data_IF_318301781665
#
_entry.id   IF_318301781665
#
_cell.length_a   1.000
_cell.length_b   1.000
_cell.length_c   1.000
_cell.angle_alpha   90.00
_cell.angle_beta   90.00
_cell.angle_gamma   90.00
#
_symmetry.space_group_name_H-M   'P 1'
#
loop_
_entity.id
_entity.type
_entity.pdbx_description
1 polymer ?
#
# COMPACT_ATOMS: atom_id res chain seq x y z
N UNK A 1 -2.10 0.61 -22.53
CA UNK A 1 -1.16 0.98 -21.63
C UNK A 1 -1.16 -0.66 -20.77
N UNK A 2 0.11 -0.42 -20.73
CA UNK A 2 0.51 -1.72 -19.55
C UNK A 2 1.76 -1.61 -18.26
N UNK A 3 0.98 -1.84 -16.56
CA UNK A 3 1.15 -1.25 -15.59
C UNK A 3 2.70 -2.07 -15.36
N UNK A 4 2.36 -3.45 -15.85
CA UNK A 4 3.90 -4.47 -15.64
C UNK A 4 3.55 -5.46 -17.25
N UNK A 5 5.18 -5.28 -17.61
CA UNK A 5 4.89 -6.33 -19.12
C UNK A 5 5.12 -7.75 -18.88
N UNK A 6 5.24 -7.86 -17.55
CA UNK A 6 5.14 -9.83 -17.16
C UNK A 6 5.05 -9.72 -15.82
N UNK A 7 4.38 -10.30 -15.28
CA UNK A 7 4.35 -9.93 -13.55
C UNK A 7 4.63 -11.23 -12.46
N UNK A 8 5.49 -10.91 -11.83
CA UNK A 8 6.00 -12.56 -11.18
C UNK A 8 5.52 -12.24 -9.62
N UNK A 9 4.70 -11.13 -9.51
CA UNK A 9 4.55 -10.61 -7.86
C UNK A 9 2.84 -11.17 -7.39
N UNK A 10 1.91 -10.99 -8.34
CA UNK A 10 0.80 -10.71 -7.62
C UNK A 10 0.76 -8.88 -7.62
N UNK A 11 1.03 -8.40 -8.69
CA UNK A 11 1.12 -7.46 -8.49
C UNK A 11 -0.44 -6.55 -9.26
N UNK A 12 -1.24 -6.72 -8.73
CA UNK A 12 -3.18 -6.37 -9.71
C UNK A 12 -3.05 -4.85 -9.64
N UNK A 13 -3.63 -4.33 -10.41
CA UNK A 13 -4.43 -3.06 -10.19
C UNK A 13 -5.89 -3.41 -9.53
N UNK A 14 -5.99 -3.54 -8.09
CA UNK A 14 -7.55 -4.69 -7.76
C UNK A 14 -8.18 -3.29 -7.71
N UNK A 15 -7.84 -1.92 -7.61
CA UNK A 15 -9.88 -0.84 -7.66
C UNK A 15 -9.60 -0.55 -8.81
N UNK A 16 -10.73 0.13 -8.95
CA UNK A 16 -11.48 0.40 -10.46
C UNK A 16 -10.77 1.95 -10.55
N UNK A 17 -10.29 2.56 -11.69
CA UNK A 17 -9.54 3.80 -11.85
C UNK A 17 -11.13 4.94 -11.45
N UNK A 18 -10.29 5.40 -10.93
CA UNK A 18 -10.80 6.82 -10.93
C UNK A 18 -11.00 7.92 -12.02
N UNK A 19 -11.74 8.43 -12.04
CA UNK A 19 -12.14 9.32 -13.08
C UNK A 19 -12.33 10.92 -13.07
N UNK A 20 -11.23 11.65 -13.49
CA UNK A 20 -11.54 13.07 -12.91
C UNK A 20 -10.78 13.99 -14.49
N UNK A 21 -10.99 14.86 -14.19
CA UNK A 21 -10.47 16.67 -14.90
C UNK A 21 -9.77 17.32 -14.41
N UNK A 22 -8.52 17.20 -15.25
CA UNK A 22 -7.26 17.88 -15.04
C UNK A 22 -7.07 19.18 -15.51
N UNK A 23 -7.35 20.45 -14.88
CA UNK A 23 -7.68 21.66 -15.49
C UNK A 23 -6.08 21.90 -16.40
N UNK A 24 -6.54 23.08 -17.50
CA UNK A 24 -5.24 23.03 -18.42
C UNK A 24 -5.33 24.57 -19.17
N UNK A 25 -4.71 25.86 -19.45
CA UNK A 25 -4.85 26.34 -20.19
C UNK A 25 -5.67 25.76 -21.39
N UNK A 26 -7.05 26.95 -21.36
CA UNK A 26 -7.83 26.59 -22.93
C UNK A 26 -8.77 24.88 -22.42
N UNK A 27 -8.97 24.94 -21.48
CA UNK A 27 -9.76 23.45 -21.27
C UNK A 27 -9.59 22.35 -19.93
N UNK A 28 -10.18 21.22 -19.82
CA UNK A 28 -9.34 20.04 -19.43
C UNK A 28 -8.71 18.93 -19.79
N UNK A 29 -7.85 18.54 -19.15
CA UNK A 29 -7.59 17.12 -19.42
C UNK A 29 -8.42 15.58 -18.94
N UNK A 30 -9.31 15.09 -20.08
CA UNK A 30 -10.16 14.04 -19.44
C UNK A 30 -8.67 12.56 -18.56
N UNK A 31 -8.97 13.06 -17.71
CA UNK A 31 -8.04 11.80 -16.94
C UNK A 31 -8.43 10.87 -16.22
N UNK A 32 -7.66 9.59 -15.97
CA UNK A 32 -8.37 8.76 -15.20
C UNK A 32 -6.72 8.44 -14.09
N UNK A 33 -7.39 7.96 -12.67
CA UNK A 33 -6.25 7.48 -11.80
C UNK A 33 -6.16 5.81 -11.60
N UNK A 34 -5.28 5.42 -11.37
CA UNK A 34 -5.31 3.63 -11.33
C UNK A 34 -3.80 3.70 -10.60
N UNK A 35 -4.41 2.65 -9.45
CA UNK A 35 -3.51 2.35 -8.40
C UNK A 35 -3.19 0.60 -9.24
N UNK A 36 -2.04 0.54 -8.58
CA UNK A 36 -1.32 -0.95 -8.55
C UNK A 36 -0.82 -1.15 -7.05
N UNK A 37 -0.98 -2.90 -6.55
CA UNK A 37 -0.43 -3.04 -5.60
C UNK A 37 1.06 -3.11 -5.16
N UNK A 38 1.70 -2.88 -6.38
CA UNK A 38 3.46 -2.24 -6.76
C UNK A 38 3.66 -0.96 -6.38
N UNK A 39 2.60 0.02 -5.95
CA UNK A 39 3.32 0.99 -4.80
C UNK A 39 2.99 2.39 -6.10
N UNK A 40 2.18 2.33 -6.85
CA UNK A 40 2.35 3.27 -8.21
C UNK A 40 0.94 3.93 -8.42
N UNK A 41 0.99 4.99 -9.02
CA UNK A 41 -0.31 5.69 -9.26
C UNK A 41 0.04 6.11 -10.44
N UNK A 42 -0.70 5.58 -11.48
CA UNK A 42 -0.76 5.39 -13.08
C UNK A 42 -1.58 7.02 -13.46
N UNK A 43 -1.11 8.41 -13.79
CA UNK A 43 -2.21 9.30 -14.16
C UNK A 43 -2.23 9.33 -16.06
N UNK A 44 -3.43 8.80 -16.28
CA UNK A 44 -3.50 8.60 -17.68
C UNK A 44 -4.24 9.73 -18.27
N UNK A 45 -4.31 9.85 -19.31
CA UNK A 45 -5.70 10.47 -20.33
C UNK A 45 -6.26 9.22 -20.45
N UNK A 46 -7.57 9.35 -20.28
CA UNK A 46 -8.70 8.64 -20.18
C UNK A 46 -9.35 8.26 -21.52
N UNK A 47 -8.86 9.26 -22.65
CA UNK A 47 -9.09 8.67 -24.02
C UNK A 47 -7.98 8.36 -24.54
N UNK A 48 -7.19 8.82 -24.92
CA UNK A 48 -5.85 7.91 -25.35
C UNK A 48 -5.05 7.20 -24.23
N UNK A 49 -4.91 7.18 -23.48
CA UNK A 49 -4.42 5.82 -22.82
C UNK A 49 -2.72 6.71 -22.53
N UNK A 50 -2.50 7.38 -22.58
CA UNK A 50 -1.29 8.37 -22.77
C UNK A 50 -1.06 8.33 -20.73
N UNK A 51 0.00 8.58 -20.99
CA UNK A 51 1.05 9.17 -19.31
C UNK A 51 0.54 10.87 -19.19
N UNK A 52 0.09 11.47 -18.62
CA UNK A 52 -0.16 12.81 -18.58
C UNK A 52 1.40 13.65 -17.74
N UNK A 53 1.67 12.77 -16.55
CA UNK A 53 3.10 13.04 -16.26
C UNK A 53 4.24 12.22 -16.45
N UNK A 54 4.45 11.73 -17.26
CA UNK A 54 4.70 10.88 -18.13
C UNK A 54 5.11 9.31 -17.30
N UNK A 55 5.67 8.42 -17.70
CA UNK A 55 6.18 6.96 -17.93
C UNK A 55 6.96 6.66 -18.22
N UNK A 56 8.59 6.29 -17.80
CA UNK A 56 9.77 5.73 -18.20
C UNK A 56 9.70 3.99 -18.22
N UNK A 57 10.46 3.72 -18.88
CA UNK A 57 10.51 2.31 -18.82
C UNK A 57 11.71 2.37 -17.80
N UNK A 58 11.92 1.47 -16.75
CA UNK A 58 13.25 1.64 -15.63
C UNK A 58 13.69 -0.11 -15.84
N UNK A 59 14.94 -0.31 -16.16
CA UNK A 59 16.03 -1.77 -15.73
C UNK A 59 15.01 -1.58 -14.38
N UNK A 60 14.66 -3.50 -14.28
CA UNK A 60 14.44 -4.22 -13.27
C UNK A 60 15.50 -5.59 -12.84
N UNK A 61 15.73 -5.89 -11.80
CA UNK A 61 16.36 -7.20 -12.02
C UNK A 61 15.78 -8.40 -12.55
N UNK A 62 16.76 -8.95 -13.24
CA UNK A 62 16.33 -10.43 -13.87
C UNK A 62 16.00 -11.22 -12.80
N UNK A 63 15.42 -12.54 -13.12
CA UNK A 63 14.75 -13.61 -12.27
C UNK A 63 15.90 -14.48 -12.57
N UNK A 64 16.50 -15.28 -11.68
CA UNK A 64 17.47 -16.08 -11.37
C UNK A 64 16.49 -17.92 -11.28
N UNK A 65 15.48 -17.93 -11.42
CA UNK A 65 14.40 -18.74 -11.64
C UNK A 65 14.83 -19.49 -12.92
N UNK A 66 14.98 -20.94 -13.25
CA UNK A 66 15.58 -20.89 -14.62
C UNK A 66 14.22 -21.41 -15.30
N UNK A 67 14.21 -20.53 -16.52
CA UNK A 67 13.17 -20.52 -17.57
C UNK A 67 11.82 -19.56 -17.53
N UNK A 68 12.28 -18.76 -16.37
CA UNK A 68 11.30 -17.35 -15.98
C UNK A 68 11.85 -16.58 -16.82
N UNK A 69 10.88 -15.94 -17.22
CA UNK A 69 11.52 -14.58 -18.41
C UNK A 69 11.31 -13.13 -17.29
N UNK A 70 11.39 -12.86 -16.52
CA UNK A 70 11.67 -11.57 -16.11
C UNK A 70 11.58 -10.59 -17.09
N UNK A 71 10.99 -9.92 -17.24
CA UNK A 71 11.16 -8.38 -18.17
C UNK A 71 11.96 -7.36 -17.66
N UNK A 72 12.77 -7.14 -18.95
CA UNK A 72 14.28 -6.17 -18.44
C UNK A 72 14.08 -4.91 -17.70
N UNK A 73 12.46 -4.30 -18.35
CA UNK A 73 12.36 -2.90 -18.16
C UNK A 73 10.84 -2.78 -17.40
N UNK A 74 10.66 -2.07 -16.43
CA UNK A 74 9.33 -2.02 -16.11
C UNK A 74 8.61 -0.11 -15.89
N UNK A 75 7.47 -0.01 -16.34
CA UNK A 75 6.76 1.15 -16.87
C UNK A 75 6.68 1.89 -15.54
N UNK A 76 7.55 2.49 -15.02
CA UNK A 76 7.52 3.67 -13.59
C UNK A 76 6.98 5.07 -13.58
N UNK A 77 5.79 5.57 -13.24
CA UNK A 77 5.43 7.02 -13.05
C UNK A 77 6.95 7.84 -13.20
N UNK A 78 6.93 8.94 -13.49
CA UNK A 78 7.94 10.14 -13.28
C UNK A 78 7.44 10.63 -11.83
N UNK A 79 5.90 11.17 -12.40
CA UNK A 79 5.16 11.78 -11.30
C UNK A 79 3.50 10.83 -11.71
N UNK A 80 3.35 10.89 -10.52
CA UNK A 80 3.55 10.93 -8.69
C UNK A 80 4.49 9.84 -8.05
N UNK A 81 5.74 10.12 -7.68
CA UNK A 81 6.48 8.92 -7.38
C UNK A 81 5.82 7.81 -6.27
N UNK A 82 6.68 6.65 -5.91
CA UNK A 82 5.88 6.11 -5.26
C UNK A 82 5.24 6.22 -4.04
N UNK A 83 4.27 5.46 -3.96
CA UNK A 83 3.21 5.26 -2.71
C UNK A 83 3.91 4.22 -2.05
N UNK A 84 4.54 5.13 -1.03
CA UNK A 84 5.26 3.84 -0.08
C UNK A 84 6.32 3.15 -0.80
N UNK A 85 6.76 1.86 0.34
CA UNK A 85 8.35 1.74 -0.10
C UNK A 85 8.57 0.62 -1.62
N UNK A 86 9.29 0.74 -2.03
CA UNK A 86 9.95 -0.28 -3.19
C UNK A 86 10.93 -0.77 -3.02
N UNK A 87 12.14 -0.61 -1.89
CA UNK A 87 12.72 -0.83 -1.81
C UNK A 87 13.42 -1.05 0.02
N UNK A 88 14.18 -2.51 0.15
CA UNK A 88 14.48 -2.20 1.39
C UNK A 88 15.81 -2.36 1.61
N UNK A 89 16.68 -1.75 2.87
CA UNK A 89 18.09 -1.56 3.39
C UNK A 89 18.10 -2.53 4.66
N UNK A 90 19.11 -3.00 4.69
CA UNK A 90 19.14 -3.36 6.63
C UNK A 90 19.09 -1.89 7.67
N UNK A 91 19.06 -0.84 6.95
CA UNK A 91 18.95 0.13 7.60
C UNK A 91 17.26 0.80 7.96
N UNK A 92 16.45 -0.21 7.55
CA UNK A 92 15.06 0.17 7.49
C UNK A 92 14.39 -0.84 8.69
N UNK A 93 15.22 -1.70 9.18
CA UNK A 93 15.02 -2.78 10.50
C UNK A 93 14.28 -1.51 11.63
N UNK A 94 13.31 -2.03 12.35
CA UNK A 94 12.53 -1.16 13.37
C UNK A 94 13.73 -1.25 14.95
N UNK A 95 13.94 -0.61 15.08
CA UNK A 95 15.07 -0.11 16.36
C UNK A 95 13.90 -0.57 17.73
N UNK A 96 14.79 -0.52 18.99
CA UNK A 96 13.99 -0.32 20.39
C UNK A 96 13.65 1.54 20.09
N UNK A 97 14.37 1.99 19.69
CA UNK A 97 14.00 3.72 19.48
C UNK A 97 12.84 4.37 18.79
N UNK A 98 12.45 3.36 18.02
CA UNK A 98 11.06 3.17 16.81
C UNK A 98 10.00 2.28 17.61
N UNK A 99 10.07 1.44 18.52
CA UNK A 99 9.15 0.88 19.53
C UNK A 99 9.40 0.11 20.54
N UNK A 100 9.98 -0.74 20.66
CA UNK A 100 9.68 -1.54 21.94
C UNK A 100 11.35 -2.23 21.70
N UNK A 101 11.57 -3.06 22.77
CA UNK A 101 13.10 -3.75 22.69
C UNK A 101 12.57 -5.19 22.09
N UNK A 102 11.53 -5.43 23.01
CA UNK A 102 10.78 -7.06 22.47
C UNK A 102 10.59 -6.87 20.97
N UNK A 103 10.14 -5.80 20.27
CA UNK A 103 10.08 -6.12 18.39
C UNK A 103 10.86 -5.74 18.24
N UNK A 104 11.68 -5.30 17.97
CA UNK A 104 13.29 -4.90 17.59
C UNK A 104 14.24 -6.20 17.75
N UNK A 105 14.30 -7.00 18.76
CA UNK A 105 14.86 -7.85 19.05
C UNK A 105 14.36 -8.99 18.08
N UNK A 106 12.98 -9.39 18.24
CA UNK A 106 11.99 -10.14 17.11
C UNK A 106 12.13 -10.28 15.85
N UNK A 107 11.97 -8.85 15.66
CA UNK A 107 12.42 -8.78 14.37
C UNK A 107 13.96 -9.51 13.76
N UNK A 108 15.08 -9.19 14.28
CA UNK A 108 16.45 -8.62 14.47
C UNK A 108 16.85 -10.86 14.13
N UNK A 109 15.90 -11.60 15.23
CA UNK A 109 15.23 -12.98 15.24
C UNK A 109 14.98 -13.10 13.86
N UNK A 110 13.60 -12.81 13.29
CA UNK A 110 13.83 -13.29 12.28
C UNK A 110 14.23 -12.58 11.08
N UNK A 111 15.22 -11.28 10.68
CA UNK A 111 16.22 -11.81 9.84
C UNK A 111 17.40 -12.32 9.93
N UNK A 112 17.83 -12.96 10.95
CA UNK A 112 19.08 -13.57 11.01
C UNK A 112 18.11 -15.06 10.81
N UNK A 113 16.77 -15.69 10.76
CA UNK A 113 16.82 -17.14 10.77
C UNK A 113 16.48 -16.83 8.85
N UNK A 114 16.32 -15.74 7.77
CA UNK A 114 16.07 -15.60 6.54
C UNK A 114 17.00 -16.22 5.70
N UNK A 115 18.25 -15.89 6.27
CA UNK A 115 19.92 -15.86 5.51
C UNK A 115 20.10 -14.84 4.89
N UNK A 116 20.65 -15.05 3.68
CA UNK A 116 20.98 -13.56 3.16
C UNK A 116 19.34 -12.75 2.28
N UNK A 117 19.32 -11.84 3.00
CA UNK A 117 17.92 -11.03 2.11
C UNK A 117 18.11 -10.46 0.96
N UNK A 118 17.36 -11.00 -0.30
CA UNK A 118 17.83 -10.53 -0.91
C UNK A 118 16.53 -9.47 -1.66
N UNK A 119 16.46 -8.16 -1.83
CA UNK A 119 16.16 -6.84 -2.95
C UNK A 119 16.85 -6.33 -3.67
N UNK A 120 16.09 -6.58 -4.84
CA UNK A 120 17.37 -5.14 -5.80
C UNK A 120 16.31 -4.12 -6.09
N UNK A 121 15.29 -3.39 -5.23
CA UNK A 121 14.65 -2.38 -5.19
C UNK A 121 13.49 -2.65 -6.17
N UNK A 122 12.75 -2.06 -7.03
CA UNK A 122 11.16 -2.17 -7.48
C UNK A 122 11.13 -3.55 -8.06
N UNK A 123 10.11 -4.41 -8.13
CA UNK A 123 10.02 -5.77 -8.76
C UNK A 123 10.91 -6.58 -8.47
N UNK A 124 11.56 -6.49 -7.13
CA UNK A 124 12.25 -7.72 -6.92
C UNK A 124 11.93 -9.04 -7.45
N UNK A 125 12.87 -9.89 -8.52
CA UNK A 125 12.07 -10.86 -8.30
C UNK A 125 12.39 -12.15 -7.09
N UNK A 126 11.96 -13.14 -6.97
CA UNK A 126 11.72 -14.56 -6.65
C UNK A 126 12.91 -15.12 -6.46
N UNK A 127 14.05 -14.82 -5.41
CA UNK A 127 15.43 -15.76 -5.78
C UNK A 127 15.12 -17.76 -5.94
N UNK A 128 15.65 -18.41 -6.76
CA UNK A 128 15.46 -19.73 -6.84
C UNK A 128 16.81 -20.06 -5.85
N UNK A 129 15.96 -21.20 -4.71
CA UNK A 129 16.64 -22.37 -3.86
C UNK A 129 16.87 -23.59 -4.19
N UNK A 130 17.54 -23.77 -4.69
CA UNK A 130 17.63 -25.23 -5.27
C UNK A 130 18.18 -26.44 -3.70
N UNK A 131 17.53 -27.14 -3.54
CA UNK A 131 18.09 -28.56 -3.19
C UNK A 131 19.57 -27.89 -2.36
N UNK A 132 19.81 -28.00 -0.83
CA UNK A 132 20.83 -28.15 -0.36
C UNK A 132 21.98 -26.69 -0.53
N UNK A 133 21.11 -25.51 -1.02
CA UNK A 133 21.95 -24.60 -1.54
C UNK A 133 21.98 -23.46 0.16
N UNK A 134 22.79 -22.58 -0.07
CA UNK A 134 22.25 -21.45 0.85
C UNK A 134 21.34 -20.96 1.53
N UNK A 135 20.36 -20.46 2.68
CA UNK A 135 19.71 -20.25 2.53
C UNK A 135 19.79 -18.71 2.00
N UNK A 136 18.53 -17.62 0.58
CA UNK A 136 18.82 -16.77 0.47
C UNK A 136 17.14 -16.43 0.21
N UNK A 137 16.39 -15.34 0.89
CA UNK A 137 15.03 -15.14 0.93
C UNK A 137 14.63 -13.42 0.24
N UNK A 138 13.98 -13.90 -0.82
CA UNK A 138 13.46 -12.62 -1.29
C UNK A 138 12.76 -11.82 -0.50
N UNK A 139 13.28 -10.20 0.11
CA UNK A 139 11.93 -9.83 0.81
C UNK A 139 11.81 -8.50 -0.02
N UNK A 140 10.48 -8.97 -0.51
CA UNK A 140 9.81 -7.86 -1.55
C UNK A 140 9.15 -6.89 -0.99
N UNK A 141 8.75 -5.53 -1.37
CA UNK A 141 8.39 -4.09 -0.72
C UNK A 141 7.83 -3.57 -2.41
N UNK A 142 6.72 -2.83 -2.42
CA UNK A 142 5.70 -3.98 -1.74
C UNK A 142 5.36 -5.28 -1.19
N UNK A 143 5.13 -5.92 -0.81
CA UNK A 143 4.79 -7.31 -0.67
C UNK A 143 3.51 -7.63 -1.77
N UNK A 144 3.25 -8.89 -1.02
CA UNK A 144 2.23 -9.41 -2.04
C UNK A 144 0.35 -8.51 -1.51
N UNK A 145 0.76 -8.28 -0.09
CA UNK A 145 -0.78 -7.21 0.16
C UNK A 145 -0.55 -5.84 -0.63
N UNK A 146 0.34 -5.37 -1.60
CA UNK A 146 0.50 -4.55 -2.00
C UNK A 146 0.87 -3.00 -1.30
N UNK A 147 0.81 -1.80 -1.52
CA UNK A 147 1.20 -0.82 -1.11
C UNK A 147 -0.42 -0.29 -1.09
N UNK A 148 -0.99 0.05 -2.02
CA UNK A 148 -2.49 0.30 -2.43
C UNK A 148 -2.73 -0.70 -2.64
N UNK A 149 -4.34 -0.54 -2.45
CA UNK A 149 -5.13 -2.41 -2.63
C UNK A 149 -6.55 -1.93 -3.36
N UNK A 150 -6.95 -2.81 -2.93
CA UNK A 150 -8.68 -2.17 -3.21
C UNK A 150 -9.12 -1.03 -2.94
N UNK A 151 -9.02 -0.32 -2.12
CA UNK A 151 -9.48 1.01 -1.69
C UNK A 151 -9.30 2.18 -3.08
N UNK A 152 -8.32 1.93 -3.58
CA UNK A 152 -8.24 2.93 -5.26
C UNK A 152 -8.57 4.20 -4.59
N UNK A 153 -8.66 5.47 -5.66
CA UNK A 153 -8.34 6.72 -5.49
C UNK A 153 -9.86 7.43 -4.87
N UNK A 154 -10.00 8.31 -4.36
CA UNK A 154 -10.60 9.26 -3.98
C UNK A 154 -10.29 10.77 -4.67
N UNK A 155 -11.26 11.57 -5.43
CA UNK A 155 -11.05 12.79 -5.90
C UNK A 155 -11.76 14.08 -5.27
N UNK A 156 -11.00 15.25 -4.91
CA UNK A 156 -11.57 16.41 -4.60
C UNK A 156 -11.41 17.32 -5.82
N UNK A 157 -12.94 17.79 -6.35
CA UNK A 157 -12.41 18.83 -7.54
C UNK A 157 -12.32 19.77 -7.20
N UNK A 158 -12.58 20.07 -6.35
CA UNK A 158 -12.49 21.88 -5.61
C UNK A 158 -11.01 22.36 -5.29
N UNK A 159 -10.49 21.38 -4.81
CA UNK A 159 -8.83 21.47 -4.27
C UNK A 159 -8.24 20.90 -5.58
N UNK A 160 -8.39 19.69 -6.62
CA UNK A 160 -7.97 19.14 -7.72
C UNK A 160 -6.64 18.13 -7.00
N UNK A 161 -7.39 17.59 -5.63
CA UNK A 161 -6.19 16.83 -4.92
C UNK A 161 -6.68 15.15 -4.97
N UNK A 162 -6.09 14.38 -4.92
CA UNK A 162 -6.33 12.66 -5.28
C UNK A 162 -5.61 12.11 -4.37
N UNK A 163 -6.41 11.49 -3.13
CA UNK A 163 -5.84 10.61 -2.28
C UNK A 163 -6.00 9.18 -2.49
N UNK A 164 -4.96 8.95 -1.68
CA UNK A 164 -4.60 7.39 -1.99
C UNK A 164 -3.97 6.72 -0.77
N UNK A 165 -4.47 5.74 -0.40
CA UNK A 165 -4.10 5.06 1.01
C UNK A 165 -3.17 3.82 0.72
N UNK A 166 -1.84 3.95 1.03
CA UNK A 166 -0.76 2.73 0.89
C UNK A 166 -0.09 2.45 2.25
N UNK A 167 0.04 1.45 2.14
CA UNK A 167 1.08 0.45 3.24
C UNK A 167 2.57 -0.18 2.86
N UNK A 168 2.96 0.20 3.85
CA UNK A 168 4.58 -0.19 4.11
C UNK A 168 4.58 -1.91 4.69
N UNK A 169 4.31 -3.17 3.86
CA UNK A 169 4.28 -4.63 4.50
C UNK A 169 4.64 -5.56 3.06
N UNK A 170 6.15 -5.62 3.60
CA UNK A 170 7.09 -6.99 2.93
C UNK A 170 6.57 -8.00 2.77
N UNK A 171 6.90 -8.87 1.97
CA UNK A 171 6.71 -10.43 1.85
C UNK A 171 7.99 -11.17 1.54
N UNK A 172 7.60 -12.26 2.19
CA UNK A 172 9.26 -12.98 2.15
C UNK A 172 8.88 -14.58 1.56
N UNK A 173 9.75 -14.65 0.70
CA UNK A 173 9.42 -16.02 -0.11
C UNK A 173 10.80 -16.15 -0.94
N UNK A 174 10.52 -17.36 -1.67
CA UNK A 174 11.76 -17.77 -2.65
C UNK A 174 10.97 -19.08 -3.39
N UNK A 175 11.58 -19.51 -4.51
CA UNK A 175 11.24 -20.47 -5.39
C UNK A 175 12.28 -21.81 -5.38
N UNK A 176 11.58 -23.12 -5.35
CA UNK A 176 12.01 -24.24 -4.78
C UNK A 176 11.55 -25.19 -6.57
N UNK A 177 12.44 -26.03 -6.28
CA UNK A 177 11.87 -26.96 -7.62
C UNK A 177 10.76 -27.61 -6.91
N UNK A 178 9.57 -27.90 -7.94
CA UNK A 178 8.22 -28.38 -7.32
C UNK A 178 8.55 -29.55 -6.40
N UNK A 179 7.51 -30.18 -5.79
CA UNK A 179 7.79 -31.73 -4.87
C UNK A 179 7.38 -32.27 -5.52
N UNK A 180 6.31 -32.70 -6.81
CA UNK A 180 5.83 -33.40 -7.44
C UNK A 180 6.56 -33.29 -9.11
N UNK A 181 7.00 -34.57 -9.63
CA UNK A 181 7.30 -34.78 -10.73
C UNK A 181 6.65 -34.50 -11.88
N UNK A 182 5.28 -34.50 -11.57
CA UNK A 182 3.98 -34.57 -12.81
C UNK A 182 3.51 -32.84 -12.27
N UNK A 183 4.20 -32.19 -11.10
CA UNK A 183 3.79 -30.83 -10.69
C UNK A 183 3.10 -29.76 -12.13
N UNK A 184 2.25 -28.64 -11.73
CA UNK A 184 1.73 -28.03 -12.84
C UNK A 184 2.69 -27.26 -13.48
N UNK A 185 3.50 -26.86 -12.78
CA UNK A 185 4.52 -25.84 -12.38
C UNK A 185 5.67 -26.63 -11.99
N UNK A 186 6.95 -26.42 -12.99
CA UNK A 186 8.27 -27.06 -12.39
C UNK A 186 8.81 -26.34 -11.12
N UNK A 187 8.35 -25.02 -10.43
CA UNK A 187 8.61 -24.56 -9.65
C UNK A 187 7.31 -23.70 -8.88
N UNK A 188 7.83 -24.03 -7.37
CA UNK A 188 6.66 -23.38 -6.43
C UNK A 188 7.51 -22.58 -5.50
N UNK A 189 6.47 -21.66 -4.68
CA UNK A 189 7.06 -20.52 -4.10
C UNK A 189 6.95 -21.23 -2.76
N UNK A 190 7.90 -20.78 -2.01
CA UNK A 190 7.54 -21.39 -0.70
C UNK A 190 7.81 -19.82 0.53
N UNK A 191 7.20 -20.31 1.70
CA UNK A 191 7.43 -18.96 2.63
C UNK A 191 8.22 -19.13 3.41
N UNK A 192 8.69 -18.75 4.33
CA UNK A 192 9.02 -18.40 5.92
C UNK A 192 7.43 -18.61 6.38
N UNK A 193 7.95 -18.96 8.00
CA UNK A 193 6.96 -18.70 9.15
C UNK A 193 7.26 -17.20 10.04
N UNK A 194 6.71 -16.27 9.52
CA UNK A 194 5.66 -15.59 8.83
C UNK A 194 6.44 -15.39 7.38
N UNK A 195 5.19 -15.06 6.89
CA UNK A 195 5.81 -15.01 4.95
C UNK A 195 5.72 -13.79 4.99
N UNK A 196 5.13 -12.82 6.13
CA UNK A 196 5.29 -11.49 5.94
C UNK A 196 6.42 -10.77 6.91
N UNK A 197 7.06 -10.19 6.23
CA UNK A 197 8.23 -9.12 7.43
C UNK A 197 7.86 -8.68 8.79
N UNK A 198 7.00 -9.43 9.30
CA UNK A 198 6.57 -9.15 10.75
C UNK A 198 6.42 -9.91 11.35
N UNK A 199 6.43 -9.85 12.64
CA UNK A 199 6.07 -10.43 13.80
C UNK A 199 4.79 -10.37 14.60
N UNK A 200 4.43 -11.23 15.45
CA UNK A 200 3.45 -11.33 16.31
C UNK A 200 3.70 -11.24 17.30
N UNK A 201 3.27 -9.93 18.15
CA UNK A 201 3.59 -9.88 20.04
C UNK A 201 2.30 -9.64 20.46
N UNK A 202 1.74 -10.19 21.71
CA UNK A 202 0.87 -10.20 22.52
C UNK A 202 -0.83 -10.32 21.08
N UNK A 203 -0.49 -10.76 20.74
CA UNK A 203 -1.53 -10.99 19.59
C UNK A 203 -1.77 -10.30 18.35
N UNK A 204 -1.05 -9.08 18.24
CA UNK A 204 -1.05 -8.27 17.32
C UNK A 204 0.13 -8.14 16.14
N UNK A 205 -0.07 -8.24 15.02
CA UNK A 205 0.99 -8.05 13.59
C UNK A 205 1.60 -6.64 13.56
N UNK A 206 2.92 -7.13 13.86
CA UNK A 206 4.21 -5.80 14.11
C UNK A 206 5.07 -5.88 12.79
N UNK A 207 4.80 -5.03 11.56
CA UNK A 207 5.82 -4.81 10.62
C UNK A 207 7.46 -4.84 10.91
N UNK A 208 8.31 -5.32 10.51
CA UNK A 208 9.70 -5.13 11.01
C UNK A 208 10.16 -4.16 10.20
N UNK A 209 9.58 -3.46 9.84
CA UNK A 209 10.38 -2.13 9.15
C UNK A 209 9.97 -0.96 10.17
N UNK A 210 11.04 0.19 10.25
CA UNK A 210 10.55 1.58 10.61
C UNK A 210 9.26 1.77 10.84
N UNK A 211 8.54 2.60 11.72
CA UNK A 211 7.19 3.28 11.47
C UNK A 211 7.13 3.84 10.17
N UNK A 212 5.96 4.90 10.34
CA UNK A 212 5.50 5.40 9.25
C UNK A 212 4.77 4.05 7.97
N UNK A 213 4.57 2.72 8.39
CA UNK A 213 4.10 1.99 7.29
C UNK A 213 2.66 1.61 6.67
N UNK A 214 1.57 3.08 7.51
CA UNK A 214 0.57 2.80 6.65
C UNK A 214 0.32 4.55 6.22
N UNK A 215 0.33 4.92 5.29
CA UNK A 215 0.05 6.43 4.97
C UNK A 215 -0.98 7.10 3.91
N UNK A 216 -2.02 7.76 4.30
CA UNK A 216 -2.72 8.79 3.59
C UNK A 216 -1.85 9.33 2.47
N UNK A 217 -1.58 9.57 1.14
CA UNK A 217 -1.01 10.14 0.14
C UNK A 217 -2.04 11.56 -0.23
N UNK A 218 -1.43 12.25 -0.61
CA UNK A 218 -2.51 13.54 -1.47
C UNK A 218 -1.58 14.06 -2.71
N UNK A 219 -2.19 13.76 -3.86
CA UNK A 219 -1.24 14.47 -5.00
C UNK A 219 -2.48 15.28 -5.28
N UNK A 220 -1.62 16.68 -6.08
CA UNK A 220 -1.62 17.56 -6.69
C UNK A 220 -1.80 16.60 -8.42
N UNK A 221 -2.85 16.46 -8.71
CA UNK A 221 -3.47 15.88 -9.92
C UNK A 221 -3.07 16.88 -11.31
N UNK A 222 -2.67 18.08 -11.19
CA UNK A 222 -2.20 18.98 -12.18
C UNK A 222 -0.93 19.12 -12.22
N UNK A 223 -0.30 18.62 -11.13
CA UNK A 223 1.40 18.43 -11.47
C UNK A 223 2.03 17.48 -11.06
N UNK A 224 1.08 16.15 -10.55
CA UNK A 224 1.77 15.42 -10.24
C UNK A 224 1.92 15.00 -8.70
N UNK A 225 2.88 15.87 -8.04
CA UNK A 225 3.55 16.32 -6.89
C UNK A 225 2.83 15.54 -5.72
N UNK A 226 3.16 14.93 -4.74
CA UNK A 226 2.58 15.10 -3.34
C UNK A 226 2.58 16.38 -2.85
N UNK A 227 0.89 17.39 -2.05
CA UNK A 227 0.77 17.63 -1.54
C UNK A 227 0.73 17.30 0.07
N UNK A 228 0.53 16.45 0.48
CA UNK A 228 0.61 15.97 1.45
C UNK A 228 0.96 14.56 2.14
N UNK A 229 1.07 14.33 3.14
CA UNK A 229 1.32 13.07 3.08
C UNK A 229 1.09 12.50 5.06
N UNK A 230 0.22 11.70 5.03
CA UNK A 230 -0.39 11.71 6.51
C UNK A 230 -0.25 10.53 7.01
N UNK A 231 0.46 10.06 8.25
CA UNK A 231 0.67 8.85 8.81
C UNK A 231 -0.73 8.12 9.70
N UNK A 232 -1.50 7.30 9.14
CA UNK A 232 -2.48 6.36 9.56
C UNK A 232 -2.32 5.15 10.29
N UNK A 233 -3.14 4.81 11.62
CA UNK A 233 -2.91 3.87 12.77
C UNK A 233 -2.11 4.02 13.59
N UNK A 234 -2.45 3.78 14.89
CA UNK A 234 -1.73 3.86 16.30
C UNK A 234 -1.46 2.48 16.27
N UNK A 235 -0.59 2.54 17.48
CA UNK A 235 -0.18 0.43 18.07
C UNK A 235 -0.85 1.21 19.58
N UNK A 236 -1.68 1.11 19.90
CA UNK A 236 -2.02 2.22 21.52
C UNK A 236 -0.93 1.76 22.73
N UNK A 237 -0.50 -0.16 22.56
CA UNK A 237 0.19 -0.27 23.41
C UNK A 237 1.34 -0.10 23.24
N UNK A 238 2.19 1.11 22.45
CA UNK A 238 3.07 2.26 22.77
C UNK A 238 3.67 3.06 23.34
N UNK A 239 4.15 3.35 23.89
CA UNK A 239 4.45 4.83 24.89
C UNK A 239 3.54 5.90 23.61
N UNK A 240 2.95 6.82 24.60
CA UNK A 240 2.25 8.17 23.34
C UNK A 240 3.45 8.45 22.52
N UNK A 241 4.39 8.85 23.26
CA UNK A 241 5.34 9.50 21.30
C UNK A 241 5.47 8.48 20.55
N UNK A 242 5.19 6.87 20.83
CA UNK A 242 5.66 6.25 19.65
C UNK A 242 4.43 5.37 18.70
N UNK A 243 3.18 5.94 19.40
CA UNK A 243 2.06 5.22 19.18
C UNK A 243 1.75 5.48 16.99
N UNK A 244 1.86 6.65 16.99
CA UNK A 244 1.73 6.97 15.27
C UNK A 244 3.03 6.36 14.38
N UNK A 245 2.06 5.04 14.33
CA UNK A 245 3.17 3.92 13.89
C UNK A 245 2.82 3.04 12.50
N UNK A 246 1.82 4.17 11.78
CA UNK A 246 1.55 3.51 10.31
C UNK A 246 1.17 2.56 10.48
N UNK A 247 -0.36 1.92 11.06
CA UNK A 247 -0.85 0.61 10.48
C UNK A 247 -1.06 0.31 9.47
N UNK A 248 -1.55 -1.25 9.15
CA UNK A 248 -1.53 -1.81 7.62
C UNK A 248 -3.10 -1.87 7.52
N UNK A 249 -3.54 -1.27 6.16
CA UNK A 249 -4.76 -0.94 5.85
C UNK A 249 -5.20 -1.36 4.16
N UNK A 250 -6.03 -0.92 3.57
CA UNK A 250 -6.29 -1.48 1.96
C UNK A 250 -7.12 -0.35 1.77
N UNK A 251 -8.28 0.00 2.02
CA UNK A 251 -9.57 0.74 1.86
C UNK A 251 -8.96 2.12 1.68
N UNK A 252 -9.73 3.30 1.23
CA UNK A 252 -9.21 4.45 1.07
C UNK A 252 -10.64 5.02 1.68
N UNK A 253 -9.92 6.53 1.42
CA UNK A 253 -11.06 7.97 1.91
C UNK A 253 -12.34 7.75 0.93
N UNK A 254 -13.00 8.97 1.30
CA UNK A 254 -14.31 9.18 0.68
C UNK A 254 -13.88 10.94 0.89
N UNK A 255 -13.90 11.75 0.26
CA UNK A 255 -14.02 13.04 0.54
C UNK A 255 -15.18 13.49 -0.25
N UNK A 256 -15.64 14.90 1.24
CA UNK A 256 -16.70 15.76 0.81
C UNK A 256 -16.35 17.16 -0.03
N UNK A 257 -17.37 17.78 0.06
CA UNK A 257 -17.50 18.98 -0.57
C UNK A 257 -16.87 20.13 0.49
N UNK A 258 -17.42 19.31 1.84
CA UNK A 258 -17.30 20.15 2.77
C UNK A 258 -15.19 20.31 3.47
N UNK A 259 -14.53 20.12 2.98
CA UNK A 259 -12.97 19.61 2.99
C UNK A 259 -12.77 18.69 3.74
N UNK A 260 -13.46 17.71 4.04
CA UNK A 260 -13.00 16.48 5.35
C UNK A 260 -12.96 15.16 4.23
N UNK A 261 -12.37 14.35 4.60
CA UNK A 261 -11.85 13.04 4.31
C UNK A 261 -12.33 11.97 5.33
N UNK A 262 -13.08 10.98 5.49
CA UNK A 262 -13.70 9.85 6.31
C UNK A 262 -13.02 8.64 6.10
N UNK A 263 -12.02 7.73 6.79
CA UNK A 263 -11.38 6.93 6.55
C UNK A 263 -11.55 5.87 7.59
N UNK A 264 -11.62 4.71 7.47
CA UNK A 264 -11.47 3.17 8.37
C UNK A 264 -10.28 2.15 7.83
N UNK A 265 -9.54 2.39 6.89
CA UNK A 265 -8.69 1.32 6.93
C UNK A 265 -7.83 0.65 7.30
N UNK A 266 -7.27 0.90 8.45
CA UNK A 266 -6.13 0.86 9.02
C UNK A 266 -6.43 -0.46 9.97
N UNK A 267 -5.75 -1.32 10.38
CA UNK A 267 -6.13 -2.46 11.21
C UNK A 267 -6.20 -2.10 13.11
N UNK A 268 -6.27 -0.70 13.44
CA UNK A 268 -6.33 -0.32 14.70
C UNK A 268 -7.31 0.35 14.96
N UNK A 269 -8.37 -0.97 13.94
CA UNK A 269 -10.36 -0.15 14.29
C UNK A 269 -10.85 0.78 14.26
N UNK A 270 -10.16 1.98 13.73
CA UNK A 270 -10.46 3.55 13.98
C UNK A 270 -11.15 4.03 13.00
N UNK A 271 -12.33 4.63 12.67
CA UNK A 271 -12.76 5.68 11.71
C UNK A 271 -12.27 7.58 11.86
N UNK A 272 -12.30 7.81 11.13
CA UNK A 272 -11.16 8.83 11.37
C UNK A 272 -11.88 10.22 10.25
N UNK A 273 -11.75 11.43 10.67
CA UNK A 273 -12.36 12.00 10.24
C UNK A 273 -11.18 13.00 9.97
N UNK A 274 -10.76 13.38 8.44
CA UNK A 274 -9.18 14.36 8.24
C UNK A 274 -9.42 15.55 7.93
N UNK A 275 -8.87 16.62 7.66
CA UNK A 275 -8.71 17.81 6.88
C UNK A 275 -8.45 17.52 5.40
N UNK A 276 -8.49 17.63 3.83
CA UNK A 276 -8.81 17.14 3.20
C UNK A 276 -7.50 17.86 2.08
N UNK A 277 -7.34 19.19 2.84
CA UNK A 277 -6.03 20.10 2.41
C UNK A 277 -4.95 20.02 3.40
N UNK A 278 -4.81 18.94 4.53
CA UNK A 278 -3.49 19.07 5.44
C UNK A 278 -3.33 18.12 5.61
N UNK A 279 -4.42 16.62 5.42
CA UNK A 279 -4.30 15.47 5.91
C UNK A 279 -4.58 15.27 7.61
N UNK A 280 -4.75 16.63 8.44
CA UNK A 280 -4.99 16.40 9.92
C UNK A 280 -5.50 16.04 9.98
N UNK A 281 -5.36 14.80 11.33
CA UNK A 281 -6.67 14.20 12.04
C UNK A 281 -7.53 15.63 12.91
N UNK A 282 -8.79 15.52 12.52
CA UNK A 282 -10.07 16.12 13.49
C UNK A 282 -10.69 15.27 14.17
N UNK A 283 -10.97 14.10 13.81
CA UNK A 283 -11.39 13.23 14.84
C UNK A 283 -11.26 12.20 14.61
N UNK A 284 -11.70 10.96 15.49
CA UNK A 284 -11.62 9.65 15.42
C UNK A 284 -12.27 9.01 16.38
N UNK A 285 -13.35 8.03 16.33
CA UNK A 285 -13.83 6.90 16.78
C UNK A 285 -13.45 5.62 16.98
N UNK A 286 -13.53 5.17 17.48
CA UNK A 286 -12.85 3.51 17.96
C UNK A 286 -14.43 2.35 17.48
N UNK A 287 -14.19 1.64 16.55
CA UNK A 287 -14.65 1.11 15.87
C UNK A 287 -14.53 -0.66 17.18
N UNK A 288 -15.52 -1.53 17.27
CA UNK A 288 -15.10 -2.98 17.85
C UNK A 288 -14.76 -3.57 16.72
N UNK A 289 -14.92 -3.70 15.67
CA UNK A 289 -14.53 -4.02 14.59
C UNK A 289 -14.00 -3.51 13.02
N UNK A 290 -12.81 -4.06 12.36
CA UNK A 290 -12.35 -3.13 11.67
C UNK A 290 -13.13 -2.59 9.99
N UNK A 291 -13.02 -1.58 9.91
CA UNK A 291 -13.41 -0.67 9.18
C UNK A 291 -12.71 -0.63 7.58
N UNK A 292 -12.56 -2.41 7.28
CA UNK A 292 -11.98 -2.66 6.19
C UNK A 292 -12.79 -2.42 4.43
N UNK A 293 -13.45 -1.19 4.87
CA UNK A 293 -14.15 -0.63 3.70
C UNK A 293 -13.98 1.06 3.72
N UNK A 294 -14.18 1.20 2.35
CA UNK A 294 -14.61 2.41 1.79
C UNK A 294 -15.83 3.21 2.51
N UNK A 295 -15.58 4.20 3.20
CA UNK A 295 -17.02 4.68 4.05
C UNK A 295 -17.37 5.48 2.54
N UNK A 296 -19.08 5.64 2.67
CA UNK A 296 -19.78 6.59 2.15
C UNK A 296 -20.59 7.39 2.88
N UNK A 297 -21.29 8.18 2.24
CA UNK A 297 -22.21 9.59 2.59
C UNK A 297 -23.51 9.16 1.95
N UNK A 298 -24.60 9.78 2.94
CA UNK A 298 -26.05 9.86 1.95
C UNK A 298 -26.60 10.87 2.71
N UNK A 299 -27.95 11.61 2.14
CA UNK A 299 -28.88 12.53 2.82
C UNK A 299 -29.95 11.43 3.32
N UNK A 300 -30.19 11.58 4.85
CA UNK A 300 -31.05 11.15 5.48
C UNK A 300 -33.04 11.25 4.99
N UNK A 301 -33.91 10.76 5.08
CA UNK A 301 -35.15 11.32 4.72
C UNK A 301 -35.65 12.60 5.52
N UNK A 302 -34.76 13.08 6.64
CA UNK A 302 -34.82 14.32 7.53
C UNK A 302 -34.09 15.33 7.38
N UNK A 303 -33.46 15.13 6.08
CA UNK A 303 -32.43 16.31 5.60
C UNK A 303 -31.36 16.08 6.69
N UNK A 304 -30.12 14.99 7.26
CA UNK A 304 -29.09 15.29 7.86
C UNK A 304 -28.65 14.57 6.96
N UNK A 305 -27.13 14.65 6.91
CA UNK A 305 -26.52 13.76 5.94
C UNK A 305 -25.67 12.94 7.04
N UNK A 306 -25.33 12.02 6.42
CA UNK A 306 -24.55 10.59 7.89
C UNK A 306 -23.36 9.90 6.67
N UNK A 307 -22.10 9.83 7.32
CA UNK A 307 -21.42 8.54 7.20
C UNK A 307 -21.59 7.67 7.64
N UNK A 308 -20.97 6.41 6.51
CA UNK A 308 -21.61 5.32 7.28
C UNK A 308 -20.20 4.60 6.80
N UNK A 309 -19.93 3.73 7.55
CA UNK A 309 -18.67 2.69 7.22
C UNK A 309 -19.15 1.18 7.34
N UNK A 310 -18.89 -0.06 7.18
CA UNK A 310 -19.00 -1.32 7.03
C UNK A 310 -17.84 -1.72 8.10
N UNK A 311 -18.00 -1.91 9.35
CA UNK A 311 -17.10 -2.70 10.43
C UNK A 311 -17.24 -4.18 10.37
N UNK A 312 -16.45 -4.82 9.08
CA UNK A 312 -16.80 -6.29 9.57
C UNK A 312 -18.19 -7.19 9.20
N UNK A 313 -18.68 -7.17 10.06
CA UNK A 313 -20.24 -8.00 10.53
C UNK A 313 -21.62 -6.29 10.93
N UNK A 314 -20.95 -5.49 10.60
CA UNK A 314 -21.33 -4.34 11.03
C UNK A 314 -21.44 -3.09 10.53
N UNK A 315 -22.60 -2.27 10.31
CA UNK A 315 -22.31 -1.14 10.00
C UNK A 315 -22.66 -0.03 11.24
N UNK A 316 -21.80 1.44 10.93
CA UNK A 316 -21.93 1.85 11.63
C UNK A 316 -22.44 3.50 10.94
N UNK A 317 -23.18 4.10 11.43
CA UNK A 317 -23.40 5.37 10.73
C UNK A 317 -23.42 6.65 11.63
N UNK A 318 -22.58 7.64 11.20
CA UNK A 318 -22.45 8.58 12.04
C UNK A 318 -23.24 9.86 11.38
N UNK A 319 -24.35 10.56 12.47
CA UNK A 319 -24.88 12.04 11.85
C UNK A 319 -24.61 13.08 11.76
N UNK A 320 -24.01 13.90 10.78
CA UNK A 320 -22.88 14.80 10.30
C UNK A 320 -23.53 15.97 11.40
N UNK A 321 -23.38 16.55 11.73
CA UNK A 321 -23.82 18.21 12.32
C UNK A 321 -24.39 19.25 11.44
#
# INVERSE_FOLDING_TARGET
FHSIHHDLWDADPPAPPALFDIPREGGAIPALGVTTKSGYLYILNRETGEPIHGVEEREVAASDVPGEAAYPTQPIPVKPPPMGRVRYEASDLVTAEDTTAEHAAACAALVDSLGEIYNAGPFTPWVYRPAGSAPRTTLNFPGGVGGPNWGGVSFDPATGYAFVFSMDVGALGWMVDAAEEDAPSPYETQTPRPAIFAVKLHGVRNPCKKPQRGQLYSYDVATGDIAWRQTLGVTDTLPAGKRNTGRPGRAAAIATASGLLFIAATDDNRFRALDASTGRELWADRLEQRGNADPMTYLGAEGRQYVVIAATDTIVAYALP
#
